data_IF_971777394281
#
_entry.id   IF_971777394281
#
_cell.length_a   1.000
_cell.length_b   1.000
_cell.length_c   1.000
_cell.angle_alpha   90.00
_cell.angle_beta   90.00
_cell.angle_gamma   90.00
#
_symmetry.space_group_name_H-M   'P 1'
#
loop_
_entity.id
_entity.type
_entity.pdbx_description
1 polymer ?
#
# COMPACT_ATOMS: atom_id res chain seq x y z
N UNK A 1 -41.13 -1.21 -43.94
CA UNK A 1 -40.49 -2.37 -42.66
C UNK A 1 -38.95 -3.24 -43.35
N UNK A 2 -38.28 -3.25 -42.34
CA UNK A 2 -37.06 -3.55 -42.30
C UNK A 2 -36.04 -2.06 -42.56
N UNK A 3 -35.06 -2.59 -41.41
CA UNK A 3 -34.28 -2.80 -40.24
C UNK A 3 -33.73 -2.22 -39.73
N UNK A 4 -33.64 -2.32 -38.26
CA UNK A 4 -32.98 -1.60 -37.12
C UNK A 4 -31.26 -1.88 -36.83
N UNK A 5 -30.81 -1.00 -36.53
CA UNK A 5 -29.72 -0.43 -35.58
C UNK A 5 -28.40 -2.16 -35.46
N UNK A 6 -27.55 -1.98 -35.59
CA UNK A 6 -25.81 -2.08 -34.90
C UNK A 6 -25.41 -1.02 -34.39
N UNK A 7 -25.43 -1.00 -33.41
CA UNK A 7 -24.80 0.05 -32.04
C UNK A 7 -23.68 -1.25 -31.85
N UNK A 8 -22.02 -0.66 -31.87
CA UNK A 8 -21.03 -1.68 -31.75
C UNK A 8 -20.00 -0.50 -30.37
N UNK A 9 -20.51 -0.56 -29.52
CA UNK A 9 -19.40 0.35 -28.24
C UNK A 9 -18.33 -0.91 -28.20
N UNK A 10 -17.19 -0.24 -28.32
CA UNK A 10 -15.75 -0.95 -27.88
C UNK A 10 -15.50 -0.73 -26.25
N UNK A 11 -16.53 -1.44 -25.66
CA UNK A 11 -15.76 -2.12 -23.97
C UNK A 11 -14.56 -2.24 -24.43
N UNK A 12 -13.16 -1.40 -24.05
CA UNK A 12 -12.49 -2.11 -23.70
C UNK A 12 -12.08 -2.10 -22.15
N UNK A 13 -12.68 -3.28 -21.86
CA UNK A 13 -12.83 -4.19 -20.42
C UNK A 13 -11.11 -4.02 -20.32
N UNK A 14 -10.31 -3.04 -19.72
CA UNK A 14 -9.07 -3.54 -19.25
C UNK A 14 -9.28 -4.17 -18.32
N UNK A 15 -9.32 -5.53 -18.41
CA UNK A 15 -9.46 -6.42 -16.98
C UNK A 15 -8.08 -6.04 -16.13
N UNK A 16 -8.58 -5.68 -15.07
CA UNK A 16 -7.38 -5.14 -14.36
C UNK A 16 -6.91 -6.74 -13.97
N UNK A 17 -5.80 -7.18 -14.17
CA UNK A 17 -5.31 -8.45 -13.68
C UNK A 17 -4.76 -8.03 -12.20
N UNK A 18 -5.70 -8.47 -10.66
CA UNK A 18 -5.59 -8.44 -10.18
C UNK A 18 -5.02 -9.42 -9.10
N UNK A 19 -3.62 -9.12 -10.13
CA UNK A 19 -2.82 -10.43 -8.99
C UNK A 19 -3.37 -10.55 -8.01
N UNK A 20 -3.72 -12.06 -7.38
CA UNK A 20 -4.24 -12.11 -5.84
C UNK A 20 -3.06 -13.07 -5.73
N UNK A 21 -2.02 -11.92 -5.42
CA UNK A 21 -0.91 -11.77 -4.46
C UNK A 21 -2.14 -11.89 -3.50
N UNK A 22 -2.20 -13.06 -2.30
CA UNK A 22 -3.36 -13.18 -1.33
C UNK A 22 -2.19 -12.29 -0.19
N UNK A 23 -3.31 -11.37 0.53
CA UNK A 23 -2.40 -10.34 1.33
C UNK A 23 -1.65 -10.98 2.61
N UNK A 24 -0.71 -10.53 3.08
CA UNK A 24 0.42 -10.77 3.45
C UNK A 24 1.43 -9.70 4.14
N UNK A 25 2.13 -10.35 5.37
CA UNK A 25 2.73 -9.17 5.99
C UNK A 25 4.24 -9.12 5.50
N UNK A 26 4.56 -7.81 5.52
CA UNK A 26 6.18 -8.02 4.60
C UNK A 26 7.41 -6.96 5.51
N UNK A 27 8.28 -6.72 5.56
CA UNK A 27 9.35 -5.96 7.01
C UNK A 27 9.10 -4.45 6.25
N UNK A 28 9.13 -4.21 4.61
CA UNK A 28 9.01 -2.95 4.39
C UNK A 28 8.04 -3.04 3.08
N UNK A 29 7.18 -1.78 3.34
CA UNK A 29 6.42 -1.21 1.87
C UNK A 29 6.35 -0.28 1.06
N UNK A 30 6.20 0.33 -0.11
CA UNK A 30 6.48 1.57 -0.18
C UNK A 30 4.99 1.87 -1.87
N UNK A 31 4.47 2.86 -1.75
CA UNK A 31 3.58 3.24 -2.97
C UNK A 31 4.28 3.87 -3.97
N UNK A 32 3.56 3.32 -5.30
CA UNK A 32 4.15 3.31 -6.44
C UNK A 32 3.19 4.45 -7.60
N UNK A 33 3.91 5.10 -8.31
CA UNK A 33 3.18 5.63 -9.43
C UNK A 33 3.04 4.61 -10.49
N UNK A 34 2.10 4.96 -11.22
CA UNK A 34 1.59 4.09 -12.42
C UNK A 34 2.41 3.20 -13.68
N UNK A 35 3.97 4.57 -13.57
CA UNK A 35 4.94 4.23 -14.10
C UNK A 35 5.65 3.31 -13.49
N UNK A 36 5.26 2.59 -12.31
CA UNK A 36 6.36 2.17 -11.42
C UNK A 36 7.23 2.95 -10.42
N UNK A 37 7.61 3.94 -10.52
CA UNK A 37 8.52 5.21 -9.80
C UNK A 37 7.91 4.99 -8.51
N UNK A 38 8.80 5.19 -7.56
CA UNK A 38 8.38 5.40 -6.13
C UNK A 38 7.50 6.67 -5.83
N UNK A 39 6.45 6.36 -5.16
CA UNK A 39 5.59 7.76 -4.30
C UNK A 39 6.35 8.52 -3.19
N UNK A 40 7.18 8.75 -2.93
CA UNK A 40 7.46 9.47 -1.75
C UNK A 40 6.84 10.05 -0.23
N UNK A 41 5.98 10.60 -0.92
CA UNK A 41 4.97 11.92 -0.43
C UNK A 41 3.90 10.87 0.24
N UNK A 42 3.34 10.00 -0.56
CA UNK A 42 2.01 8.68 -0.53
C UNK A 42 2.35 7.46 0.67
N UNK A 43 3.59 7.49 0.25
CA UNK A 43 4.44 6.32 0.86
C UNK A 43 4.50 6.69 2.60
N UNK A 44 4.80 8.31 3.20
CA UNK A 44 4.87 8.61 4.17
C UNK A 44 3.47 9.00 4.71
N UNK A 45 2.11 9.12 3.92
CA UNK A 45 1.48 9.29 4.48
C UNK A 45 0.63 8.28 4.70
N UNK A 46 0.80 6.96 3.98
CA UNK A 46 0.05 5.71 4.13
C UNK A 46 0.88 5.26 5.36
N UNK A 47 1.92 5.29 5.85
CA UNK A 47 2.49 4.91 7.13
C UNK A 47 2.07 5.64 8.20
N UNK A 48 1.78 7.24 7.96
CA UNK A 48 1.05 7.31 9.26
C UNK A 48 -0.44 6.74 9.40
N UNK A 49 -1.38 6.72 8.03
CA UNK A 49 -2.02 6.12 8.00
C UNK A 49 -2.40 4.77 8.87
N UNK A 50 -1.15 3.78 8.24
CA UNK A 50 -1.28 2.54 9.03
C UNK A 50 -0.80 2.79 10.26
N UNK A 51 -0.16 3.53 11.26
CA UNK A 51 -0.03 3.83 12.50
C UNK A 51 -1.31 4.00 13.15
N UNK A 52 -1.99 5.14 12.36
CA UNK A 52 -2.94 5.48 13.07
C UNK A 52 -4.37 4.56 13.12
N UNK A 53 -3.99 3.39 12.04
CA UNK A 53 -5.31 2.76 12.29
C UNK A 53 -5.34 1.47 13.26
N UNK A 54 -3.96 0.83 12.97
CA UNK A 54 -3.65 0.05 13.98
C UNK A 54 -3.39 0.70 15.83
N UNK A 55 -3.49 2.12 15.76
CA UNK A 55 -3.56 3.15 17.52
C UNK A 55 -4.59 2.44 17.97
N UNK A 56 -5.73 1.89 17.95
CA UNK A 56 -6.79 1.88 18.79
C UNK A 56 -6.74 0.21 19.19
N UNK A 57 -5.97 0.41 20.61
CA UNK A 57 -6.10 -0.77 21.91
C UNK A 57 -5.04 -0.34 22.76
N UNK A 58 -4.94 -1.23 23.75
CA UNK A 58 -3.91 -1.25 24.72
C UNK A 58 -2.77 -1.09 24.53
N UNK A 59 -2.58 -1.84 22.73
CA UNK A 59 -1.03 -2.35 22.33
C UNK A 59 -0.64 -1.18 21.02
N UNK A 60 -1.69 -0.41 20.34
CA UNK A 60 -1.32 0.35 19.65
C UNK A 60 -0.32 0.81 18.86
N UNK A 61 0.10 0.81 17.37
CA UNK A 61 1.12 0.97 17.09
C UNK A 61 1.93 2.36 17.75
N UNK A 62 1.51 3.28 18.03
CA UNK A 62 1.65 4.49 18.76
C UNK A 62 2.18 3.74 20.28
N UNK A 63 3.15 4.51 20.67
CA UNK A 63 3.51 4.51 21.94
C UNK A 63 5.28 5.33 21.77
N UNK A 64 5.58 5.04 23.47
CA UNK A 64 7.40 6.19 23.66
C UNK A 64 7.65 5.31 22.98
N UNK A 65 8.81 5.63 21.95
CA UNK A 65 9.71 4.49 21.12
C UNK A 65 9.43 3.83 20.05
N UNK A 66 8.14 3.57 19.85
CA UNK A 66 7.71 2.84 19.19
C UNK A 66 8.43 3.07 17.31
N UNK A 67 8.82 2.24 17.25
CA UNK A 67 9.19 1.52 15.71
C UNK A 67 8.58 1.65 14.71
N UNK A 68 7.02 1.01 15.01
CA UNK A 68 6.30 0.49 14.17
C UNK A 68 5.75 1.57 12.64
N UNK A 69 5.98 0.87 11.49
CA UNK A 69 5.35 1.91 10.60
C UNK A 69 6.23 3.60 10.39
N UNK A 70 7.87 3.30 11.04
CA UNK A 70 8.47 4.51 10.90
C UNK A 70 8.97 4.57 9.29
N UNK A 71 9.53 5.76 8.40
CA UNK A 71 9.71 5.60 7.54
C UNK A 71 11.12 5.76 7.53
N UNK A 72 12.04 5.15 6.23
CA UNK A 72 13.38 5.31 5.63
C UNK A 72 13.48 6.13 4.41
N UNK A 73 14.49 6.59 4.54
CA UNK A 73 14.95 6.55 2.66
C UNK A 73 16.11 6.09 2.61
N UNK A 74 16.04 4.93 1.55
CA UNK A 74 17.39 4.39 0.96
C UNK A 74 18.34 5.52 0.02
N UNK A 75 19.22 4.92 -0.10
CA UNK A 75 20.48 5.76 -1.31
C UNK A 75 19.63 5.86 -2.48
N UNK A 76 19.24 5.65 -3.11
CA UNK A 76 18.19 5.61 -4.15
C UNK A 76 16.81 7.03 -3.95
N UNK A 77 17.16 7.20 -2.84
CA UNK A 77 16.57 8.56 -2.65
C UNK A 77 14.45 7.64 -2.26
N UNK A 78 14.54 6.52 -2.11
CA UNK A 78 12.63 5.83 -2.30
C UNK A 78 12.71 5.55 -0.35
N UNK A 79 11.71 6.32 -0.45
CA UNK A 79 10.93 6.50 1.01
C UNK A 79 9.91 5.29 1.36
N UNK A 80 10.34 4.65 2.22
CA UNK A 80 9.96 2.85 2.80
C UNK A 80 9.14 3.36 3.49
N UNK A 81 8.60 2.27 3.99
CA UNK A 81 6.97 2.03 5.56
C UNK A 81 7.71 0.71 5.99
N UNK A 82 8.54 0.88 7.19
CA UNK A 82 9.10 -0.04 7.73
C UNK A 82 8.06 -0.72 8.97
N UNK A 83 8.21 -2.33 9.00
CA UNK A 83 7.68 -2.64 10.57
C UNK A 83 8.27 -2.29 10.94
N UNK A 84 7.97 -2.54 12.28
CA UNK A 84 8.90 -2.49 13.84
C UNK A 84 7.86 -2.64 15.13
N UNK A 85 8.55 -2.27 16.10
CA UNK A 85 7.37 -2.55 17.58
C UNK A 85 7.41 -1.64 18.65
N UNK A 86 6.57 -1.90 18.93
CA UNK A 86 6.09 -0.44 19.65
C UNK A 86 6.20 -0.84 21.54
N UNK A 87 7.47 -2.12 21.79
CA UNK A 87 7.75 -2.38 22.71
C UNK A 87 7.18 -3.40 23.40
N UNK A 88 5.56 -4.11 23.04
CA UNK A 88 4.86 -4.79 23.35
C UNK A 88 4.69 -6.22 22.20
N UNK A 89 4.42 -5.42 20.84
CA UNK A 89 4.01 -6.29 19.58
C UNK A 89 4.84 -5.67 18.53
N UNK A 90 5.26 -6.75 17.52
CA UNK A 90 5.70 -6.31 16.36
C UNK A 90 4.29 -6.10 15.13
N UNK A 91 4.49 -4.77 14.16
CA UNK A 91 3.87 -4.83 13.44
C UNK A 91 4.60 -4.76 12.04
N UNK A 92 3.79 -5.00 10.92
CA UNK A 92 4.16 -5.16 9.96
C UNK A 92 3.33 -4.94 8.75
N UNK A 93 3.68 -3.86 7.69
CA UNK A 93 3.05 -3.88 6.40
C UNK A 93 2.71 -4.97 5.91
N UNK A 94 0.95 -4.70 5.84
CA UNK A 94 0.19 -5.35 5.35
C UNK A 94 0.25 -5.23 3.42
N UNK A 95 0.06 -5.62 2.53
CA UNK A 95 0.07 -5.31 1.31
C UNK A 95 -0.88 -4.79 0.75
N UNK A 96 -1.87 -5.89 1.49
CA UNK A 96 -3.52 -5.35 0.55
C UNK A 96 -3.73 -4.04 1.64
N UNK A 97 -3.54 -3.91 2.93
CA UNK A 97 -3.93 -2.70 3.73
C UNK A 97 -3.13 -1.30 3.22
N UNK A 98 -1.88 -1.73 3.04
CA UNK A 98 -0.89 -0.55 2.25
C UNK A 98 -1.50 -0.21 0.74
N UNK A 99 -1.44 -0.93 0.23
CA UNK A 99 -2.22 -0.99 -1.12
C UNK A 99 -3.42 0.25 -0.94
N UNK A 100 -4.34 -0.12 -0.42
CA UNK A 100 -5.43 0.64 -0.09
C UNK A 100 -5.06 1.71 0.25
N UNK A 101 -4.34 1.88 1.46
CA UNK A 101 -3.54 3.12 2.14
C UNK A 101 -3.37 4.31 0.80
N UNK A 102 -2.28 3.66 -0.12
CA UNK A 102 -1.34 4.23 -1.04
C UNK A 102 -2.18 4.85 -2.12
N UNK A 103 -3.51 4.09 -2.64
CA UNK A 103 -4.48 4.32 -2.93
C UNK A 103 -5.66 5.16 -3.10
N UNK A 104 -5.90 5.32 -2.06
CA UNK A 104 -7.11 6.32 -1.01
C UNK A 104 -6.10 7.80 -0.83
N UNK A 105 -4.71 7.97 -1.11
CA UNK A 105 -3.82 9.26 -0.67
C UNK A 105 -3.46 9.35 -1.91
N UNK A 106 -3.76 8.85 -3.05
CA UNK A 106 -3.30 9.78 -4.24
C UNK A 106 -2.29 8.82 -5.56
N UNK A 107 -1.67 7.42 -4.74
CA UNK A 107 -0.87 6.91 -5.62
C UNK A 107 -1.51 6.34 -6.42
N UNK A 108 -1.00 6.35 -8.30
CA UNK A 108 -1.25 5.98 -9.11
C UNK A 108 -0.93 4.53 -9.61
N UNK A 109 -0.12 4.10 -9.00
CA UNK A 109 0.37 2.66 -8.80
C UNK A 109 -0.72 1.75 -9.01
N UNK A 110 -1.06 0.25 -9.65
CA UNK A 110 -2.02 -0.83 -9.14
C UNK A 110 -1.98 -1.27 -7.97
N UNK A 111 -0.47 -1.10 -7.52
CA UNK A 111 0.11 -1.58 -6.31
C UNK A 111 0.81 -1.04 -5.13
N UNK A 112 0.93 -1.75 -3.64
CA UNK A 112 2.11 -1.67 -3.41
C UNK A 112 3.55 -1.80 -3.65
N UNK A 113 4.42 -1.49 -3.52
CA UNK A 113 5.74 -2.82 -3.75
C UNK A 113 6.07 -2.91 -2.12
N UNK A 114 6.13 -4.19 -1.82
CA UNK A 114 6.75 -4.67 -0.77
C UNK A 114 7.84 -5.39 -0.72
N UNK A 115 8.65 -6.05 0.39
CA UNK A 115 9.87 -6.69 0.20
C UNK A 115 9.85 -7.38 1.79
N UNK A 116 10.91 -8.32 1.63
CA UNK A 116 10.88 -9.22 2.74
C UNK A 116 9.53 -9.52 3.59
N UNK A 117 8.35 -10.32 2.29
CA UNK A 117 7.40 -11.23 3.12
C UNK A 117 7.80 -12.00 4.40
N UNK A 118 6.85 -11.78 4.76
CA UNK A 118 6.59 -12.48 6.31
C UNK A 118 5.92 -14.03 6.80
N UNK A 119 6.10 -14.69 7.22
CA UNK A 119 5.47 -16.37 6.97
C UNK A 119 4.50 -15.94 7.96
#
# INVERSE_FOLDING_TARGET
MKSSIISTIVLALAASVELAEGCAQYQRCRCQMADGSPNNNVTTLACEARRQADHDGYDGADGPHSTAFLTTTDSQNTTWCNGGRNGKRFFNPDNCLFRDACTQLGATGSDSWCEGKLE
#
